data_IF_980995419078
#
_entry.id   IF_980995419078
#
_cell.length_a   1.000
_cell.length_b   1.000
_cell.length_c   1.000
_cell.angle_alpha   90.00
_cell.angle_beta   90.00
_cell.angle_gamma   90.00
#
_symmetry.space_group_name_H-M   'P 1'
#
loop_
_entity.id
_entity.type
_entity.pdbx_description
1 polymer ?
#
# COMPACT_ATOMS: atom_id res chain seq x y z
N UNK A 1 2.38 -10.47 19.39
CA UNK A 1 1.47 -11.00 18.46
C UNK A 1 0.94 -12.54 18.97
N UNK A 2 1.16 -13.39 18.99
CA UNK A 2 0.76 -14.67 19.80
C UNK A 2 -0.01 -14.35 20.54
N UNK A 3 -0.48 -14.04 21.69
CA UNK A 3 -1.25 -13.36 22.86
C UNK A 3 -2.57 -12.69 21.74
N UNK A 4 -2.15 -11.78 20.76
CA UNK A 4 -3.49 -11.20 20.24
C UNK A 4 -4.25 -12.17 19.49
N UNK A 5 -3.47 -12.88 19.02
CA UNK A 5 -4.63 -14.19 18.04
C UNK A 5 -5.58 -15.05 19.44
N UNK A 6 -4.87 -15.45 20.70
CA UNK A 6 -5.38 -15.91 21.38
C UNK A 6 -6.69 -14.83 21.79
N UNK A 7 -6.39 -14.01 22.22
CA UNK A 7 -7.56 -12.95 22.43
C UNK A 7 -8.54 -13.05 21.42
N UNK A 8 -8.36 -12.93 20.01
CA UNK A 8 -9.26 -12.79 19.33
C UNK A 8 -10.39 -14.19 18.94
N UNK A 9 -9.48 -15.29 19.44
CA UNK A 9 -9.93 -16.83 19.03
C UNK A 9 -10.92 -17.07 20.57
N UNK A 10 -10.85 -16.16 21.62
CA UNK A 10 -11.99 -16.25 22.72
C UNK A 10 -12.96 -15.28 22.43
N UNK A 11 -13.02 -14.38 21.95
CA UNK A 11 -14.36 -13.34 21.85
C UNK A 11 -14.58 -13.54 20.70
N UNK A 12 -14.20 -14.04 19.85
CA UNK A 12 -15.61 -14.78 18.55
C UNK A 12 -16.73 -14.92 19.06
N UNK A 13 -17.82 -14.70 18.84
CA UNK A 13 -19.44 -15.40 19.11
C UNK A 13 -20.01 -15.61 17.52
N UNK A 14 -19.83 -16.76 17.24
CA UNK A 14 -19.38 -18.14 17.61
C UNK A 14 -17.88 -18.71 17.52
N UNK A 15 -17.61 -19.12 18.05
CA UNK A 15 -16.01 -19.71 18.86
C UNK A 15 -15.44 -20.16 17.53
N UNK A 16 -14.26 -19.74 16.81
CA UNK A 16 -13.86 -19.95 15.43
C UNK A 16 -14.22 -19.11 14.59
N UNK A 17 -15.53 -18.03 14.67
CA UNK A 17 -15.62 -17.50 13.58
C UNK A 17 -14.79 -16.21 13.85
N UNK A 18 -13.64 -16.35 14.00
CA UNK A 18 -12.36 -15.34 13.68
C UNK A 18 -12.69 -15.44 12.26
N UNK A 19 -12.81 -14.72 10.91
CA UNK A 19 -12.64 -14.75 9.94
C UNK A 19 -11.19 -15.08 9.35
N UNK A 20 -10.80 -15.51 9.44
CA UNK A 20 -9.09 -16.32 8.77
C UNK A 20 -8.66 -15.94 7.70
N UNK A 21 -10.00 -15.49 6.55
CA UNK A 21 -9.63 -14.41 5.49
C UNK A 21 -9.24 -12.82 6.02
N UNK A 22 -9.51 -12.70 7.36
CA UNK A 22 -9.49 -11.00 7.95
C UNK A 22 -7.83 -10.83 8.33
N UNK A 23 -7.38 -12.31 9.17
CA UNK A 23 -5.97 -12.32 9.76
C UNK A 23 -5.42 -12.40 8.37
N UNK A 24 -5.36 -13.71 7.42
CA UNK A 24 -4.80 -14.05 6.63
C UNK A 24 -4.21 -12.54 5.73
N UNK A 25 -5.72 -11.62 4.77
CA UNK A 25 -5.87 -10.87 4.29
C UNK A 25 -4.82 -9.52 5.07
N UNK A 26 -5.41 -9.28 6.16
CA UNK A 26 -4.31 -7.98 7.26
C UNK A 26 -3.14 -8.46 6.49
N UNK A 27 -2.41 -9.25 6.83
CA UNK A 27 -0.92 -9.90 6.37
C UNK A 27 -0.40 -10.08 5.12
N UNK A 28 -0.86 -9.95 4.09
CA UNK A 28 -0.58 -9.91 2.86
C UNK A 28 -1.07 -8.79 2.33
N UNK A 29 -2.15 -7.86 2.87
CA UNK A 29 -2.15 -6.37 2.48
C UNK A 29 -0.71 -5.68 3.53
N UNK A 30 -0.37 -6.19 4.45
CA UNK A 30 1.21 -5.69 4.82
C UNK A 30 2.42 -5.53 4.20
N UNK A 31 2.50 -7.18 3.48
CA UNK A 31 3.16 -7.31 2.55
C UNK A 31 3.15 -6.39 1.65
N UNK A 32 2.26 -6.66 0.47
CA UNK A 32 1.77 -5.70 -0.35
C UNK A 32 2.32 -3.92 -0.59
N UNK A 33 1.71 -3.70 0.87
CA UNK A 33 2.11 -2.37 1.22
C UNK A 33 3.66 -2.28 1.34
N UNK A 34 3.86 -3.10 2.23
CA UNK A 34 5.48 -3.04 2.46
C UNK A 34 6.43 -3.22 0.96
N UNK A 35 6.41 -4.01 -0.33
CA UNK A 35 6.40 -4.04 -1.28
C UNK A 35 6.61 -2.98 -1.91
N UNK A 36 5.07 -2.01 -1.93
CA UNK A 36 4.91 -0.43 -2.41
C UNK A 36 6.46 0.19 -2.35
N UNK A 37 6.25 0.39 -0.44
CA UNK A 37 7.37 1.38 -0.11
C UNK A 37 8.79 0.93 -0.79
N UNK A 38 9.09 -0.49 -0.71
CA UNK A 38 10.50 -0.80 -1.12
C UNK A 38 10.70 -0.30 -2.42
N UNK A 39 9.77 -0.63 -3.12
CA UNK A 39 10.13 -0.47 -4.69
C UNK A 39 10.07 1.59 -4.78
N UNK A 40 9.16 1.79 -4.21
CA UNK A 40 9.75 3.89 -4.24
C UNK A 40 11.35 3.75 -3.56
N UNK A 41 11.61 3.47 -2.66
CA UNK A 41 12.86 3.38 -1.59
C UNK A 41 13.92 3.01 -3.26
N UNK A 42 13.55 2.04 -4.06
CA UNK A 42 14.56 1.49 -4.91
C UNK A 42 14.61 2.60 -6.24
N UNK A 43 13.63 3.25 -6.31
CA UNK A 43 13.16 4.53 -7.00
C UNK A 43 13.98 5.69 -6.86
N UNK A 44 13.87 5.99 -5.26
CA UNK A 44 14.76 6.93 -4.74
C UNK A 44 16.13 6.73 -4.84
N UNK A 45 16.54 5.49 -4.75
CA UNK A 45 17.91 5.50 -4.83
C UNK A 45 18.22 5.96 -6.08
N UNK A 46 17.74 5.13 -7.13
CA UNK A 46 18.46 5.71 -8.37
C UNK A 46 18.52 7.16 -8.98
N UNK A 47 17.26 7.88 -8.25
CA UNK A 47 17.50 8.63 -8.43
C UNK A 47 18.75 10.10 -8.14
N UNK A 48 19.22 9.54 -7.14
CA UNK A 48 20.45 10.27 -6.59
C UNK A 48 21.47 9.31 -5.80
N UNK A 49 22.57 9.83 -5.93
CA UNK A 49 23.89 9.26 -5.43
C UNK A 49 24.41 9.34 -4.21
N UNK A 50 23.53 10.74 -3.55
CA UNK A 50 23.73 10.87 -1.93
C UNK A 50 22.36 10.37 -1.58
N UNK A 51 23.11 9.73 -0.35
CA UNK A 51 22.05 8.89 0.34
C UNK A 51 20.81 9.00 1.68
N UNK A 52 20.95 10.60 1.89
CA UNK A 52 20.86 11.30 2.81
C UNK A 52 19.56 11.76 1.80
N UNK A 53 20.25 12.72 1.00
CA UNK A 53 18.66 13.13 -0.02
C UNK A 53 18.08 11.95 -0.86
N UNK A 54 18.50 10.77 -1.13
CA UNK A 54 17.30 9.26 -1.41
C UNK A 54 16.23 8.84 -0.51
N UNK A 55 16.82 9.38 0.74
CA UNK A 55 16.12 8.98 2.26
C UNK A 55 15.13 9.95 2.11
N UNK A 56 15.39 11.03 2.06
CA UNK A 56 14.20 12.19 2.12
C UNK A 56 13.31 12.07 1.04
N UNK A 57 14.00 12.13 -0.16
CA UNK A 57 12.31 11.67 -1.29
C UNK A 57 12.23 10.65 -1.09
N UNK A 58 12.42 9.28 -0.52
CA UNK A 58 12.06 8.09 -0.42
C UNK A 58 10.83 8.33 0.64
N UNK A 59 11.16 8.73 1.78
CA UNK A 59 9.91 9.24 2.73
C UNK A 59 8.85 10.44 2.12
N UNK A 60 9.33 11.14 1.65
CA UNK A 60 8.13 12.04 1.02
C UNK A 60 7.11 11.73 0.11
N UNK A 61 7.68 10.58 -0.76
CA UNK A 61 7.21 9.91 -2.10
C UNK A 61 5.88 8.94 -1.61
N UNK A 62 6.40 8.06 -0.46
CA UNK A 62 5.79 7.03 0.80
C UNK A 62 4.72 7.95 1.01
N UNK A 63 4.84 8.85 1.92
CA UNK A 63 3.81 9.82 2.36
C UNK A 63 3.11 10.24 1.41
N UNK A 64 3.25 10.79 0.04
CA UNK A 64 2.85 10.96 -0.66
C UNK A 64 1.55 10.36 -1.30
N UNK A 65 2.30 8.77 -1.42
CA UNK A 65 1.34 7.72 -1.85
C UNK A 65 0.59 7.13 -1.09
N UNK A 66 0.88 6.91 0.15
CA UNK A 66 -0.27 7.12 1.45
C UNK A 66 -1.25 7.52 1.07
N UNK A 67 -1.05 8.94 1.96
CA UNK A 67 -2.21 10.18 2.33
C UNK A 67 -2.23 11.03 1.36
N UNK A 68 -1.62 11.72 0.17
CA UNK A 68 -1.60 12.08 -0.70
C UNK A 68 -3.22 12.23 -2.07
N UNK A 69 -3.22 10.69 -1.62
CA UNK A 69 -4.52 10.10 -2.20
C UNK A 69 -5.98 10.27 -1.56
N UNK A 70 -5.70 10.32 -0.34
CA UNK A 70 -6.77 10.50 1.04
C UNK A 70 -7.06 12.06 0.86
N UNK A 71 -6.14 12.86 1.25
CA UNK A 71 -6.47 13.78 1.32
C UNK A 71 -6.40 14.43 0.04
N UNK A 72 -6.42 14.31 -1.06
CA UNK A 72 -6.64 14.25 -2.44
C UNK A 72 -7.68 14.28 -2.21
N UNK A 73 -8.70 13.36 -2.38
CA UNK A 73 -9.99 12.67 -2.14
C UNK A 73 -11.22 13.66 -1.06
N UNK A 74 -10.71 14.15 -0.47
CA UNK A 74 -11.48 14.55 1.04
C UNK A 74 -11.59 16.28 0.34
N UNK A 75 -10.39 16.83 -0.76
CA UNK A 75 -11.17 18.46 -1.17
C UNK A 75 -11.21 18.44 -2.55
N UNK A 76 -11.33 17.07 -3.22
CA UNK A 76 -12.48 16.97 -4.36
C UNK A 76 -13.54 16.01 -4.38
N UNK A 77 -14.04 15.92 -2.69
CA UNK A 77 -15.48 15.36 -2.26
C UNK A 77 -16.27 16.43 -2.60
N UNK A 78 -16.41 17.78 -2.71
CA UNK A 78 -16.81 18.75 -3.20
C UNK A 78 -17.69 18.70 -4.69
N UNK A 79 -16.60 17.62 -5.54
CA UNK A 79 -17.05 18.19 -7.17
C UNK A 79 -17.40 16.96 -7.61
N UNK A 80 -18.47 16.01 -6.76
CA UNK A 80 -18.95 14.45 -7.17
C UNK A 80 -17.62 13.45 -7.93
N UNK A 81 -16.39 13.84 -7.88
CA UNK A 81 -15.70 12.77 -8.14
C UNK A 81 -14.64 12.34 -7.60
N UNK A 82 -15.02 12.85 -5.91
CA UNK A 82 -14.12 12.07 -4.90
C UNK A 82 -14.30 10.61 -4.75
N UNK A 83 -15.53 9.83 -5.02
CA UNK A 83 -15.56 8.49 -5.10
C UNK A 83 -14.93 7.75 -5.68
N UNK A 84 -14.66 8.40 -7.24
CA UNK A 84 -13.56 7.86 -8.30
C UNK A 84 -12.16 7.59 -7.81
N UNK A 85 -11.78 8.83 -7.06
CA UNK A 85 -10.48 9.10 -6.66
C UNK A 85 -10.41 8.12 -5.54
N UNK A 86 -11.31 8.38 -4.48
CA UNK A 86 -11.21 7.32 -3.28
C UNK A 86 -10.93 5.70 -3.55
N UNK A 87 -11.32 5.15 -4.82
CA UNK A 87 -11.50 4.13 -5.45
C UNK A 87 -10.28 4.25 -5.66
N UNK A 88 -9.00 5.28 -5.76
CA UNK A 88 -7.89 4.55 -6.30
C UNK A 88 -6.88 4.77 -5.20
N UNK A 89 -7.04 5.02 -4.03
CA UNK A 89 -6.45 5.24 -3.07
C UNK A 89 -5.97 3.98 -2.45
N UNK A 90 -4.71 4.13 -2.14
CA UNK A 90 -3.85 3.01 -1.14
C UNK A 90 -4.63 2.31 -0.15
N UNK A 91 -5.02 3.40 0.30
CA UNK A 91 -4.95 3.57 1.82
C UNK A 91 -7.26 2.51 1.58
N UNK A 92 -7.53 2.53 0.36
CA UNK A 92 -9.19 2.06 0.55
C UNK A 92 -8.69 0.66 -0.13
N UNK A 93 -7.39 0.43 -1.06
CA UNK A 93 -7.60 -1.18 -1.28
C UNK A 93 -7.13 -1.73 0.15
N UNK A 94 -6.44 -1.10 0.26
CA UNK A 94 -5.51 -1.70 1.73
C UNK A 94 -6.58 -2.03 2.86
N UNK A 95 -7.34 -1.01 3.31
CA UNK A 95 -8.52 -1.67 3.80
C UNK A 95 -9.94 -2.58 3.70
N UNK A 96 -9.45 -2.82 2.40
CA UNK A 96 -10.48 -3.81 1.88
C UNK A 96 -9.82 -5.04 1.78
N UNK A 97 -8.56 -5.34 1.08
CA UNK A 97 -8.06 -6.06 1.63
C UNK A 97 -7.80 -6.47 3.36
N UNK A 98 -7.43 -5.36 4.32
CA UNK A 98 -7.51 -6.18 5.40
C UNK A 98 -8.46 -6.69 6.05
N UNK A 99 -9.93 -6.20 5.87
CA UNK A 99 -11.28 -6.83 5.64
C UNK A 99 -11.37 -8.05 5.35
N UNK A 100 -10.22 -8.84 4.80
CA UNK A 100 -10.37 -10.37 4.25
C UNK A 100 -11.49 -10.65 3.11
N UNK A 101 -11.53 -9.16 2.64
CA UNK A 101 -12.15 -9.55 1.20
C UNK A 101 -10.90 -8.80 0.04
N UNK A 102 -11.00 -9.97 -0.25
CA UNK A 102 -9.16 -10.05 -1.03
C UNK A 102 -9.80 -10.21 -2.56
N UNK A 103 -10.44 -9.15 -2.98
CA UNK A 103 -10.50 -8.94 -4.37
C UNK A 103 -9.64 -8.82 -5.19
N UNK A 104 -9.33 -9.31 -6.39
CA UNK A 104 -8.29 -9.90 -7.51
C UNK A 104 -7.45 -8.14 -7.87
N UNK A 105 -8.42 -7.36 -7.92
CA UNK A 105 -8.29 -5.69 -8.14
C UNK A 105 -7.49 -5.12 -7.70
N UNK A 106 -7.35 -5.86 -6.36
CA UNK A 106 -6.50 -4.84 -5.25
C UNK A 106 -5.49 -5.03 -5.21
N UNK A 107 -5.21 -6.66 -5.41
CA UNK A 107 -4.04 -6.96 -5.74
C UNK A 107 -3.20 -6.81 -6.73
N UNK A 108 -4.23 -6.94 -8.57
CA UNK A 108 -3.39 -5.96 -9.31
C UNK A 108 -3.05 -5.14 -9.51
N UNK A 109 -3.93 -3.87 -8.39
CA UNK A 109 -3.02 -2.72 -8.55
C UNK A 109 -1.96 -2.15 -7.40
N UNK A 110 -2.01 -3.22 -6.22
CA UNK A 110 -0.87 -2.99 -5.83
C UNK A 110 0.82 -3.64 -6.08
N UNK A 111 0.02 -4.90 -7.20
CA UNK A 111 1.73 -5.35 -8.09
C UNK A 111 1.78 -4.32 -9.20
N UNK A 112 0.68 -3.70 -9.69
CA UNK A 112 0.93 -2.72 -10.80
C UNK A 112 1.60 -1.38 -10.36
N UNK A 113 1.80 -0.72 -9.21
CA UNK A 113 2.34 -0.05 -8.82
C UNK A 113 3.78 -0.17 -8.38
N UNK A 114 4.06 -1.38 -7.83
CA UNK A 114 5.50 -2.31 -7.48
C UNK A 114 6.18 -1.99 -9.33
N UNK A 115 5.43 -2.69 -10.03
CA UNK A 115 5.78 -2.31 -11.24
C UNK A 115 6.40 -1.25 -12.15
N UNK A 116 5.61 -0.43 -12.14
CA UNK A 116 5.64 0.88 -12.44
C UNK A 116 7.04 1.39 -11.69
N UNK A 117 7.09 1.47 -10.44
CA UNK A 117 8.18 2.07 -9.95
C UNK A 117 9.30 0.92 -10.02
N UNK A 118 9.71 0.07 -10.29
CA UNK A 118 10.63 -0.98 -10.51
C UNK A 118 11.03 -0.38 -12.03
N UNK A 119 10.22 -0.62 -12.75
CA UNK A 119 10.52 -0.50 -13.84
C UNK A 119 11.22 1.22 -14.52
N UNK A 120 10.42 1.94 -13.62
CA UNK A 120 11.13 3.77 -13.41
C UNK A 120 12.63 3.40 -13.22
N UNK A 121 12.82 2.43 -12.06
CA UNK A 121 13.64 2.52 -11.84
C UNK A 121 14.93 2.02 -12.86
N UNK A 122 14.52 1.12 -13.27
CA UNK A 122 15.47 0.31 -14.55
C UNK A 122 15.79 1.23 -15.67
N UNK A 123 14.90 2.08 -16.12
CA UNK A 123 15.06 3.34 -17.00
C UNK A 123 15.73 4.36 -16.71
N UNK A 124 15.75 4.59 -15.16
CA UNK A 124 16.77 5.94 -14.92
C UNK A 124 18.16 5.15 -14.73
N UNK A 125 18.42 3.91 -14.32
CA UNK A 125 19.65 2.89 -14.38
C UNK A 125 20.09 3.04 -15.91
N UNK A 126 19.21 2.71 -17.04
CA UNK A 126 19.29 2.59 -18.28
C UNK A 126 19.80 3.35 -18.92
N UNK A 127 19.15 4.59 -18.97
CA UNK A 127 19.88 5.88 -19.49
C UNK A 127 20.86 6.70 -18.32
N UNK A 128 21.64 6.03 -17.95
CA UNK A 128 23.09 6.36 -17.58
C UNK A 128 24.41 5.81 -17.86
N UNK A 129 24.01 5.11 -18.70
CA UNK A 129 25.01 4.08 -19.75
C UNK A 129 25.33 5.14 -21.12
#
# INVERSE_FOLDING_TARGET
TLIYYYTLYQLGFPKGNIDAGEVIGSYLGLILLGGCFTSIGIFASTLTKNQVVAFVICVALCAFAFLGFDYSSEFLSLQNIGSTIKSIGINQHYQSISRGVMDTRDLTYFLSFIAVFLMGSKLVMGGRG
#
